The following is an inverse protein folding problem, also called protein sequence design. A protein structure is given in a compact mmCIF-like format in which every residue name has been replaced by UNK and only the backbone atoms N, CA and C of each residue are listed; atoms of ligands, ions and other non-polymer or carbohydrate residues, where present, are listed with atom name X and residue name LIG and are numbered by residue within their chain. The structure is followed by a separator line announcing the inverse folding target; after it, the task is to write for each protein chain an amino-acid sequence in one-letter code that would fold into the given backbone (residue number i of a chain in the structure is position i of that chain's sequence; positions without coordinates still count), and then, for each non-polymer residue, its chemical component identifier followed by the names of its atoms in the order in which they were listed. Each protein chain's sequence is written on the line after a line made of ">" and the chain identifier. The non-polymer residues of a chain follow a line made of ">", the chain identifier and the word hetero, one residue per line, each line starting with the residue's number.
data_IF_483920974598
#
_entry.id   IF_483920974598
#
_cell.length_a   1.000
_cell.length_b   1.000
_cell.length_c   1.000
_cell.angle_alpha   90.00
_cell.angle_beta   90.00
_cell.angle_gamma   90.00
#
_symmetry.space_group_name_H-M   'P 1'
#
loop_
_entity.id
_entity.type
_entity.pdbx_description
1 polymer ?
#
# COMPACT_ATOMS: atom_id res chain seq x y z
N UNK A 1 27.24 -28.80 5.78
CA UNK A 1 26.85 -28.01 5.79
C UNK A 1 27.14 -26.95 6.95
N UNK A 2 28.27 -25.69 6.70
CA UNK A 2 28.51 -25.38 7.75
C UNK A 2 27.99 -24.23 8.18
N UNK A 3 28.45 -24.09 9.56
CA UNK A 3 27.38 -22.80 10.65
C UNK A 3 27.61 -21.67 9.92
N UNK A 4 28.81 -21.38 9.27
CA UNK A 4 28.90 -20.41 8.76
C UNK A 4 27.77 -19.75 7.75
N UNK A 5 27.33 -20.78 6.68
CA UNK A 5 26.45 -20.64 5.65
C UNK A 5 24.67 -20.32 6.30
N UNK A 6 24.71 -21.07 7.91
CA UNK A 6 23.23 -20.65 7.79
C UNK A 6 23.02 -19.36 9.04
N UNK A 7 24.31 -18.83 9.42
CA UNK A 7 24.47 -17.34 9.76
C UNK A 7 23.99 -16.49 8.55
N UNK A 8 24.66 -16.84 7.68
CA UNK A 8 24.50 -15.36 6.38
C UNK A 8 23.13 -15.31 6.12
N UNK A 9 22.44 -16.68 5.60
CA UNK A 9 20.67 -16.86 5.44
C UNK A 9 20.25 -16.07 6.69
N UNK A 10 20.36 -16.17 7.69
CA UNK A 10 19.30 -16.21 9.03
C UNK A 10 19.38 -14.47 8.96
N UNK A 11 20.82 -13.91 8.58
CA UNK A 11 20.73 -12.19 8.99
C UNK A 11 19.82 -11.38 7.43
N UNK A 12 19.66 -12.36 6.46
CA UNK A 12 18.27 -11.93 5.65
C UNK A 12 17.13 -11.76 5.83
N UNK A 13 16.77 -12.81 6.78
CA UNK A 13 15.42 -13.44 6.84
C UNK A 13 15.15 -12.27 8.12
N UNK A 14 15.77 -11.66 8.91
CA UNK A 14 16.38 -11.02 10.00
C UNK A 14 16.96 -9.26 9.94
N UNK A 15 16.86 -8.71 8.72
CA UNK A 15 17.24 -7.42 8.48
C UNK A 15 16.93 -6.64 9.55
N UNK A 16 16.74 -5.80 10.44
CA UNK A 16 16.08 -5.08 11.02
C UNK A 16 15.02 -4.10 10.22
N UNK A 17 13.63 -4.50 9.77
CA UNK A 17 12.60 -3.98 9.11
C UNK A 17 13.09 -2.91 10.22
N UNK A 18 13.05 -1.42 10.22
CA UNK A 18 13.03 -0.08 10.79
C UNK A 18 11.38 -0.50 11.47
N UNK A 19 11.23 -0.12 12.96
CA UNK A 19 10.00 -0.17 13.49
C UNK A 19 8.93 0.66 12.55
N UNK A 20 8.55 0.58 11.67
CA UNK A 20 6.67 1.30 11.34
C UNK A 20 5.99 1.60 12.60
N UNK A 21 6.31 1.67 13.32
CA UNK A 21 5.60 1.83 14.61
C UNK A 21 5.73 3.40 14.59
N UNK A 22 4.20 3.75 13.71
CA UNK A 22 3.15 4.82 14.34
C UNK A 22 2.04 5.25 13.75
N UNK A 23 0.81 4.46 14.71
CA UNK A 23 -0.11 4.92 14.45
C UNK A 23 -0.26 5.80 13.10
N UNK A 24 -1.74 5.40 12.41
CA UNK A 24 -2.56 6.15 12.10
C UNK A 24 -3.82 6.65 12.54
N UNK A 25 -3.48 7.39 13.61
CA UNK A 25 -3.96 8.25 14.43
C UNK A 25 -4.08 9.82 13.44
N UNK A 26 -5.36 9.53 12.91
CA UNK A 26 -6.00 10.92 12.36
C UNK A 26 -6.10 12.12 13.15
N UNK A 27 -4.61 12.69 13.61
CA UNK A 27 -4.60 14.22 14.23
C UNK A 27 -2.83 14.80 14.10
N UNK A 28 -3.11 15.72 13.43
CA UNK A 28 -1.93 16.80 12.80
C UNK A 28 -1.35 16.26 11.92
N UNK A 29 -1.58 15.80 10.27
CA UNK A 29 -0.97 15.34 9.50
C UNK A 29 0.14 16.73 8.85
N UNK A 30 1.08 17.42 9.71
CA UNK A 30 2.11 17.80 8.86
C UNK A 30 2.06 17.67 7.56
N UNK A 31 2.12 18.60 6.55
CA UNK A 31 2.04 18.57 5.41
C UNK A 31 3.64 18.18 5.35
N UNK A 32 3.43 16.89 4.33
CA UNK A 32 4.68 16.29 3.62
C UNK A 32 5.06 17.27 2.82
N UNK A 33 6.23 17.20 2.94
CA UNK A 33 6.89 18.20 1.53
C UNK A 33 6.84 17.96 0.00
N UNK A 34 5.88 18.82 -0.94
CA UNK A 34 5.90 18.88 -1.94
C UNK A 34 7.17 18.52 -2.77
N UNK A 35 7.41 17.86 -3.40
CA UNK A 35 8.60 17.45 -4.29
C UNK A 35 8.88 19.14 -4.68
N UNK A 36 10.14 19.18 -4.97
CA UNK A 36 10.49 20.19 -5.73
C UNK A 36 10.77 20.25 -7.45
N UNK A 37 11.16 21.13 -7.65
CA UNK A 37 11.11 20.60 -9.50
C UNK A 37 12.90 20.18 -9.41
N UNK A 38 13.46 20.14 -8.97
CA UNK A 38 14.87 19.50 -9.03
C UNK A 38 15.25 18.17 -8.91
N UNK A 39 14.33 17.29 -7.55
CA UNK A 39 14.14 16.27 -7.21
C UNK A 39 13.07 15.27 -8.93
N UNK A 40 12.31 16.15 -9.05
CA UNK A 40 11.56 15.37 -10.38
C UNK A 40 13.13 14.98 -11.64
N UNK A 41 13.90 16.23 -12.24
CA UNK A 41 14.97 16.15 -12.61
C UNK A 41 16.14 15.06 -12.43
N UNK A 42 16.28 14.82 -11.27
CA UNK A 42 17.38 13.77 -10.98
C UNK A 42 16.74 12.53 -11.42
N UNK A 43 14.86 12.29 -11.14
CA UNK A 43 14.30 11.19 -11.40
C UNK A 43 14.29 10.93 -12.92
N UNK A 44 14.36 12.19 -13.67
CA UNK A 44 14.08 11.69 -14.90
C UNK A 44 15.64 11.55 -16.07
N UNK A 45 16.68 12.19 -15.04
CA UNK A 45 17.94 11.60 -15.51
C UNK A 45 18.27 9.84 -15.47
N UNK A 46 17.39 9.31 -14.37
CA UNK A 46 17.79 7.86 -14.26
C UNK A 46 17.29 7.24 -15.02
N UNK A 47 15.73 7.78 -15.14
CA UNK A 47 14.86 6.87 -16.31
C UNK A 47 13.67 6.06 -15.13
N UNK A 48 13.43 5.14 -16.06
CA UNK A 48 12.32 4.49 -14.76
C UNK A 48 13.16 3.17 -14.21
N UNK A 49 12.48 2.84 -13.09
CA UNK A 49 13.20 1.97 -12.27
C UNK A 49 11.94 1.04 -11.76
N UNK A 50 12.46 -0.31 -10.57
CA UNK A 50 11.54 -0.53 -10.10
C UNK A 50 10.39 -0.34 -9.53
N UNK A 51 10.38 1.22 -9.41
CA UNK A 51 9.79 2.37 -8.21
C UNK A 51 9.29 3.49 -8.89
N UNK A 52 9.83 3.56 -10.02
CA UNK A 52 9.54 4.92 -10.78
C UNK A 52 8.96 4.50 -12.17
N UNK A 53 7.42 4.62 -12.59
CA UNK A 53 7.33 4.46 -14.19
C UNK A 53 6.67 5.75 -14.46
N UNK A 54 7.03 6.20 -15.88
CA UNK A 54 6.44 7.16 -16.16
C UNK A 54 4.87 6.70 -17.54
N UNK A 55 4.58 7.92 -17.60
CA UNK A 55 3.49 7.31 -18.27
C UNK A 55 2.84 8.81 -19.19
N UNK A 56 2.44 8.71 -20.22
CA UNK A 56 1.99 9.97 -21.40
C UNK A 56 0.85 9.90 -20.71
N UNK A 57 0.52 11.12 -20.74
CA UNK A 57 -1.14 11.68 -20.42
C UNK A 57 -1.72 12.66 -20.62
N UNK A 58 -2.59 12.44 -21.61
CA UNK A 58 -3.30 13.89 -22.61
C UNK A 58 -4.65 13.84 -22.01
N UNK A 59 -5.90 13.52 -22.39
CA UNK A 59 -6.71 13.86 -21.27
C UNK A 59 -7.51 13.08 -20.25
N UNK A 60 -6.94 12.18 -19.90
CA UNK A 60 -6.41 11.19 -19.06
C UNK A 60 -5.86 9.91 -19.15
N UNK A 61 -5.36 8.97 -17.88
CA UNK A 61 -4.50 8.63 -17.58
C UNK A 61 -4.92 7.28 -19.11
N UNK A 62 -3.55 6.84 -19.71
CA UNK A 62 -4.07 5.22 -20.26
C UNK A 62 -4.19 4.22 -19.46
N UNK A 63 -4.62 3.30 -20.38
CA UNK A 63 -5.06 2.21 -19.07
C UNK A 63 -3.82 1.07 -18.50
N UNK A 64 -2.64 1.31 -19.28
CA UNK A 64 -1.28 0.64 -18.38
C UNK A 64 -1.30 1.35 -17.38
N UNK A 65 -1.48 2.55 -16.83
CA UNK A 65 -1.37 3.28 -16.08
C UNK A 65 -2.02 2.56 -14.79
N UNK A 66 -3.02 2.23 -14.81
CA UNK A 66 -3.81 1.30 -13.93
C UNK A 66 -3.06 -0.43 -13.62
N UNK A 67 -2.31 -0.97 -14.15
CA UNK A 67 -1.58 -1.98 -13.98
C UNK A 67 -0.51 -2.02 -13.33
N UNK A 68 0.22 -0.79 -13.60
CA UNK A 68 0.73 -0.39 -12.65
C UNK A 68 0.53 0.46 -11.34
N UNK A 69 -0.27 0.75 -11.32
CA UNK A 69 -1.14 1.03 -10.18
C UNK A 69 -1.52 -0.07 -9.11
N UNK A 70 -1.53 -1.36 -10.03
CA UNK A 70 -1.58 -2.30 -9.57
C UNK A 70 -0.63 -3.16 -9.04
N UNK A 71 0.77 -3.36 -9.90
CA UNK A 71 1.91 -3.71 -9.67
C UNK A 71 2.48 -3.38 -8.55
N UNK A 72 2.57 -2.07 -8.17
CA UNK A 72 3.32 -1.29 -7.32
C UNK A 72 2.52 -1.50 -5.80
N UNK A 73 1.41 -1.61 -6.13
CA UNK A 73 0.31 -2.24 -4.62
C UNK A 73 0.39 -3.49 -4.05
N UNK A 74 1.05 -4.23 -5.01
CA UNK A 74 1.59 -5.45 -4.70
C UNK A 74 3.22 -6.30 -4.63
N UNK A 75 3.46 -5.20 -5.00
CA UNK A 75 5.12 -5.20 -4.66
C UNK A 75 4.85 -4.06 -3.67
N UNK A 76 6.71 -3.10 -3.80
CA UNK A 76 7.24 -2.25 -2.45
C UNK A 76 6.41 -1.19 -2.83
N UNK A 77 5.71 -0.62 -3.39
CA UNK A 77 5.19 0.66 -4.03
C UNK A 77 5.87 1.57 -5.23
N UNK A 78 5.56 2.26 -5.66
CA UNK A 78 5.85 3.35 -6.36
C UNK A 78 5.75 4.60 -6.54
N UNK A 79 6.19 5.38 -7.44
CA UNK A 79 5.82 6.64 -8.20
C UNK A 79 5.86 6.46 -9.64
N UNK A 80 3.84 6.68 -9.90
CA UNK A 80 3.70 7.04 -11.34
C UNK A 80 3.58 8.05 -11.68
N UNK A 81 4.70 8.72 -12.89
CA UNK A 81 4.62 10.33 -13.23
C UNK A 81 3.95 10.14 -14.43
N UNK A 82 2.62 11.14 -14.35
CA UNK A 82 1.98 10.96 -15.85
C UNK A 82 2.34 12.51 -16.07
N UNK A 83 2.53 12.66 -17.89
CA UNK A 83 2.88 13.87 -18.42
C UNK A 83 4.29 13.32 -18.31
N UNK A 84 4.91 12.49 -19.07
CA UNK A 84 6.54 12.19 -18.58
C UNK A 84 6.37 11.26 -19.76
N UNK A 85 6.98 10.98 -21.13
CA UNK A 85 7.56 10.07 -21.94
C UNK A 85 8.03 8.84 -21.31
N UNK A 86 8.31 7.83 -22.05
CA UNK A 86 9.54 6.72 -21.81
C UNK A 86 10.73 7.02 -22.12
N UNK A 87 11.43 7.84 -22.58
CA UNK A 87 12.42 8.66 -22.90
C UNK A 87 13.00 9.74 -21.80
N UNK A 88 11.95 9.97 -20.93
CA UNK A 88 12.27 10.84 -19.68
C UNK A 88 11.31 11.95 -19.93
N UNK A 89 11.35 12.72 -21.55
CA UNK A 89 10.65 14.02 -22.24
C UNK A 89 9.51 14.15 -20.99
N UNK A 90 9.41 15.12 -20.95
CA UNK A 90 8.31 15.86 -20.10
C UNK A 90 7.14 16.50 -20.96
N UNK A 91 5.97 15.57 -21.48
CA UNK A 91 5.41 16.19 -22.13
C UNK A 91 3.96 17.07 -21.56
N UNK A 92 3.84 17.03 -19.90
CA UNK A 92 2.88 17.90 -18.93
C UNK A 92 1.94 17.08 -19.21
N UNK A 93 0.93 17.54 -18.74
CA UNK A 93 -0.62 17.25 -18.45
C UNK A 93 -0.72 19.06 -18.62
N UNK A 94 -2.22 19.32 -19.13
CA UNK A 94 -2.65 20.54 -19.13
C UNK A 94 -3.30 20.31 -17.79
N UNK A 95 -3.16 22.05 -17.49
CA UNK A 95 -3.78 22.52 -15.62
C UNK A 95 -4.82 21.93 -15.80
N UNK A 96 -5.94 22.30 -16.78
CA UNK A 96 -7.57 22.27 -16.93
C UNK A 96 -7.93 21.05 -16.71
N UNK A 97 -7.28 19.90 -17.67
CA UNK A 97 -7.42 18.40 -17.22
C UNK A 97 -6.98 17.95 -15.94
N UNK A 98 -6.48 18.56 -14.81
CA UNK A 98 -5.83 18.15 -13.71
C UNK A 98 -7.11 17.65 -12.66
N UNK A 99 -8.45 17.97 -12.76
CA UNK A 99 -9.16 18.00 -11.48
C UNK A 99 -10.02 16.84 -12.51
N UNK A 100 -9.88 16.22 -14.33
CA UNK A 100 -10.59 15.31 -14.58
C UNK A 100 -9.58 14.48 -14.18
N UNK A 101 -8.41 14.29 -14.76
CA UNK A 101 -7.54 13.23 -14.74
C UNK A 101 -7.69 12.67 -12.68
N UNK A 102 -7.50 13.36 -11.95
CA UNK A 102 -7.68 12.75 -10.38
C UNK A 102 -8.67 12.30 -10.35
N UNK A 103 -10.20 12.82 -10.87
CA UNK A 103 -11.14 12.33 -10.94
C UNK A 103 -11.45 10.92 -11.45
N UNK A 104 -10.73 10.55 -12.81
CA UNK A 104 -10.92 9.23 -13.28
C UNK A 104 -9.83 8.37 -12.34
N UNK A 105 -9.10 8.69 -11.98
CA UNK A 105 -8.07 7.65 -11.14
C UNK A 105 -8.29 7.31 -10.13
N UNK A 106 -9.33 8.25 -9.12
CA UNK A 106 -9.96 8.29 -8.01
C UNK A 106 -11.04 6.99 -8.85
N UNK A 107 -11.75 7.40 -9.61
CA UNK A 107 -13.03 6.81 -9.97
C UNK A 107 -12.81 5.27 -10.77
N UNK A 108 -11.92 5.25 -11.15
CA UNK A 108 -10.85 4.09 -11.74
C UNK A 108 -10.77 2.77 -10.54
N UNK A 109 -9.82 3.97 -9.68
CA UNK A 109 -9.04 2.41 -8.51
C UNK A 109 -9.64 2.15 -7.57
N UNK A 110 -10.94 2.94 -7.22
CA UNK A 110 -12.37 2.61 -6.42
C UNK A 110 -13.68 1.71 -7.25
N UNK A 111 -13.65 1.31 -7.87
CA UNK A 111 -14.27 0.77 -9.08
C UNK A 111 -14.27 -1.29 -8.73
N UNK A 112 -15.39 -1.40 -8.54
CA UNK A 112 -15.43 -2.81 -7.23
C UNK A 112 -15.38 -4.05 -9.10
N UNK A 113 -15.67 -3.49 -10.07
CA UNK A 113 -15.58 -4.19 -11.01
C UNK A 113 -14.53 -4.31 -12.13
N UNK A 114 -13.36 -3.48 -11.54
CA UNK A 114 -12.14 -3.26 -12.20
C UNK A 114 -10.65 -3.38 -10.89
N UNK A 115 -11.07 -3.22 -10.01
CA UNK A 115 -10.00 -3.44 -8.64
C UNK A 115 -11.01 -4.45 -7.76
N UNK A 116 -10.86 -5.23 -7.17
CA UNK A 116 -11.19 -6.33 -6.65
C UNK A 116 -11.21 -5.70 -4.88
N UNK A 117 -10.65 -4.88 -4.52
CA UNK A 117 -10.35 -3.93 -3.09
C UNK A 117 -10.06 -2.50 -3.71
N UNK A 118 -9.83 -1.31 -2.87
CA UNK A 118 -9.76 -0.47 -3.06
C UNK A 118 -8.39 -0.09 -2.91
N UNK A 119 -7.43 0.42 -3.61
CA UNK A 119 -5.87 0.55 -3.62
C UNK A 119 -5.49 2.36 -2.61
N UNK A 120 -4.72 2.50 -1.99
CA UNK A 120 -4.53 3.33 -1.57
C UNK A 120 -3.73 4.08 -2.52
N UNK A 121 -3.78 5.60 -2.52
CA UNK A 121 -2.59 6.47 -3.46
C UNK A 121 -2.61 8.16 -2.89
N UNK A 122 -1.64 8.87 -3.13
CA UNK A 122 -1.70 9.88 -2.85
C UNK A 122 -0.92 10.90 -4.08
N UNK A 123 -1.50 11.87 -4.52
CA UNK A 123 -1.79 12.82 -5.63
C UNK A 123 -0.68 13.86 -5.29
N UNK A 124 0.59 14.35 -6.01
CA UNK A 124 1.18 15.47 -5.71
C UNK A 124 1.15 16.26 -7.38
N UNK A 125 1.16 17.59 -7.48
CA UNK A 125 1.21 18.14 -8.60
C UNK A 125 2.99 18.86 -8.46
N UNK A 126 3.84 18.48 -9.44
CA UNK A 126 5.10 18.86 -9.47
C UNK A 126 4.64 19.84 -10.81
N UNK A 127 5.65 21.30 -11.08
CA UNK A 127 5.51 22.49 -12.28
C UNK A 127 6.90 22.22 -12.27
N UNK A 128 7.25 22.07 -13.95
CA UNK A 128 8.58 21.91 -14.15
C UNK A 128 8.92 22.95 -15.77
N UNK A 129 9.74 23.26 -15.50
CA UNK A 129 9.90 24.43 -16.64
C UNK A 129 8.31 24.83 -17.52
N UNK A 130 7.58 25.31 -17.21
CA UNK A 130 6.33 25.72 -17.30
C UNK A 130 5.50 24.77 -17.51
N UNK A 131 5.59 23.36 -17.34
CA UNK A 131 4.70 22.33 -17.44
C UNK A 131 4.46 21.35 -16.26
N UNK A 132 3.32 20.73 -16.16
CA UNK A 132 3.00 20.06 -14.72
C UNK A 132 3.22 18.64 -14.94
N UNK A 133 3.76 17.93 -14.10
CA UNK A 133 3.67 16.62 -13.76
C UNK A 133 2.36 16.29 -12.54
N UNK A 134 1.99 15.15 -13.28
CA UNK A 134 1.19 14.69 -11.89
C UNK A 134 1.70 13.54 -11.19
N UNK A 135 2.12 13.63 -10.02
CA UNK A 135 3.00 12.11 -9.56
C UNK A 135 1.63 11.81 -8.94
N UNK A 136 1.53 10.18 -8.84
CA UNK A 136 0.73 9.10 -8.34
C UNK A 136 1.81 8.35 -7.67
N UNK A 137 1.60 8.75 -6.57
CA UNK A 137 2.18 7.77 -5.06
C UNK A 137 1.30 6.85 -4.78
N UNK A 138 1.87 5.13 -4.74
CA UNK A 138 1.20 4.24 -4.56
C UNK A 138 1.94 3.54 -3.28
N UNK A 139 2.10 2.92 -1.98
CA UNK A 139 2.40 2.21 -1.20
C UNK A 139 1.98 1.17 -1.45
N UNK A 140 3.12 0.35 -0.84
CA UNK A 140 2.95 -1.21 -1.08
C UNK A 140 1.53 -1.52 -0.17
N UNK A 141 0.62 -2.25 -0.46
CA UNK A 141 -0.66 -2.73 -0.01
C UNK A 141 -0.77 -3.89 1.12
N UNK A 142 -0.88 -3.71 2.64
CA UNK A 142 -1.11 -5.40 3.22
C UNK A 142 -2.23 -6.62 2.00
N UNK A 143 -2.83 -6.22 0.90
CA UNK A 143 -4.35 -7.47 0.51
C UNK A 143 -2.94 -7.33 -0.98
N UNK A 144 -3.42 -8.49 -1.57
CA UNK A 144 -3.11 -8.98 -3.11
C UNK A 144 -4.12 -7.76 -3.68
N UNK A 145 -4.11 -7.44 -4.72
CA UNK A 145 -4.87 -6.52 -5.36
C UNK A 145 -4.80 -7.31 -6.88
N UNK A 146 -6.11 -6.80 -7.48
CA UNK A 146 -6.32 -7.54 -8.90
C UNK A 146 -6.93 -5.86 -10.05
N UNK A 147 -6.11 -5.97 -10.72
CA UNK A 147 -7.20 -5.10 -11.99
C UNK A 147 -7.52 -5.97 -13.12
N UNK A 148 -9.18 -6.02 -13.13
CA UNK A 148 -9.08 -6.44 -14.15
C UNK A 148 -9.51 -7.88 -14.08
N UNK A 149 -9.25 -8.54 -13.15
CA UNK A 149 -8.98 -10.02 -12.51
C UNK A 149 -7.90 -10.61 -12.37
N UNK A 150 -7.17 -9.77 -13.30
CA UNK A 150 -5.50 -10.38 -13.50
C UNK A 150 -4.68 -9.71 -12.03
N UNK A 151 -3.46 -10.51 -11.68
CA UNK A 151 -2.35 -10.04 -10.81
C UNK A 151 -1.38 -9.48 -11.03
N UNK A 152 -0.78 -8.16 -11.30
CA UNK A 152 0.12 -7.72 -11.97
C UNK A 152 1.04 -7.60 -10.22
N UNK A 153 2.81 -7.99 -11.11
CA UNK A 153 3.78 -7.73 -9.81
C UNK A 153 4.72 -6.57 -10.98
N UNK A 154 5.33 -5.89 -10.17
CA UNK A 154 6.40 -5.41 -10.49
C UNK A 154 7.81 -6.35 -10.77
N UNK A 155 8.72 -6.49 -12.18
CA UNK A 155 9.63 -7.33 -12.00
C UNK A 155 10.75 -6.14 -13.14
N UNK A 156 11.49 -5.98 -12.30
CA UNK A 156 12.73 -5.22 -13.24
C UNK A 156 12.31 -3.89 -14.26
N UNK A 157 11.08 -3.25 -13.52
CA UNK A 157 10.55 -1.86 -14.23
C UNK A 157 9.12 -2.55 -15.07
N UNK A 158 9.05 -4.06 -15.37
CA UNK A 158 7.92 -4.27 -16.28
C UNK A 158 6.53 -4.78 -14.98
N UNK A 159 5.36 -4.50 -15.56
CA UNK A 159 4.05 -4.99 -14.69
C UNK A 159 3.83 -6.62 -15.74
N UNK A 160 4.16 -7.12 -15.09
CA UNK A 160 3.73 -8.60 -15.52
C UNK A 160 2.84 -9.20 -14.90
N UNK A 161 1.65 -9.99 -15.24
CA UNK A 161 0.49 -10.81 -14.90
C UNK A 161 1.39 -12.13 -14.60
N UNK A 162 1.18 -12.09 -12.85
CA UNK A 162 0.83 -13.76 -12.74
C UNK A 162 0.45 -14.84 -12.73
N UNK A 163 0.56 -15.29 -13.08
CA UNK A 163 -0.61 -17.15 -13.11
C UNK A 163 -0.39 -18.07 -12.38
N UNK A 164 1.28 -18.11 -12.10
CA UNK A 164 1.74 -19.21 -11.57
C UNK A 164 0.89 -19.27 -9.84
N UNK A 165 0.66 -20.38 -9.74
CA UNK A 165 -0.04 -20.68 -8.04
C UNK A 165 1.48 -20.45 -6.67
N UNK A 166 2.23 -20.77 -7.48
CA UNK A 166 3.53 -20.69 -6.58
C UNK A 166 3.58 -19.07 -6.23
N UNK A 167 3.89 -18.40 -7.26
CA UNK A 167 4.09 -17.33 -6.85
C UNK A 167 3.16 -16.27 -6.69
N UNK A 168 1.47 -16.22 -6.58
CA UNK A 168 0.31 -16.02 -6.50
C UNK A 168 0.93 -16.18 -4.87
N UNK A 169 1.15 -17.64 -4.26
CA UNK A 169 1.56 -18.06 -2.80
C UNK A 169 2.45 -16.76 -1.92
N UNK A 170 3.31 -17.20 -3.05
CA UNK A 170 4.95 -16.20 -2.61
C UNK A 170 3.90 -14.51 -1.99
N UNK A 171 3.19 -13.70 -3.22
CA UNK A 171 2.76 -12.33 -2.98
C UNK A 171 1.67 -12.46 -1.24
N UNK A 172 1.04 -13.84 -1.37
CA UNK A 172 0.34 -13.60 -0.34
C UNK A 172 1.14 -13.78 0.63
N UNK A 173 2.26 -14.29 1.28
CA UNK A 173 2.93 -14.63 1.99
C UNK A 173 4.38 -13.48 2.38
N UNK A 174 4.53 -12.94 1.50
CA UNK A 174 5.21 -11.95 1.57
C UNK A 174 4.06 -10.40 2.38
N UNK A 175 3.23 -10.15 1.34
CA UNK A 175 2.10 -9.39 2.14
C UNK A 175 1.49 -9.67 3.76
N UNK A 176 1.41 -10.67 3.84
CA UNK A 176 1.05 -11.12 5.59
C UNK A 176 2.66 -10.89 6.51
N UNK A 177 3.59 -10.88 5.91
CA UNK A 177 4.59 -10.79 6.75
C UNK A 177 4.79 -9.03 6.88
N UNK A 178 4.17 -7.99 6.20
CA UNK A 178 4.00 -6.67 6.24
C UNK A 178 3.26 -6.00 7.83
N UNK A 179 2.23 -6.78 8.22
CA UNK A 179 1.29 -6.35 9.19
C UNK A 179 1.49 -7.95 10.18
N UNK A 180 2.33 -7.42 11.42
CA UNK A 180 2.00 -7.89 12.47
C UNK A 180 0.54 -8.79 13.35
N UNK A 181 -0.52 -7.92 12.90
CA UNK A 181 -1.40 -8.08 13.41
C UNK A 181 -2.18 -8.93 12.51
N UNK A 182 -1.83 -9.36 11.17
CA UNK A 182 -1.82 -10.13 10.37
C UNK A 182 -1.16 -11.75 10.10
N UNK A 183 -0.29 -11.89 10.93
CA UNK A 183 0.15 -12.65 11.13
C UNK A 183 0.35 -13.86 12.25
N UNK A 184 -0.27 -14.92 11.91
CA UNK A 184 -0.18 -16.03 13.03
C UNK A 184 0.92 -16.56 13.87
N UNK A 185 1.26 -16.00 14.69
CA UNK A 185 2.15 -16.52 15.69
C UNK A 185 1.94 -17.67 16.29
N UNK A 186 2.26 -19.09 16.12
CA UNK A 186 1.94 -20.01 16.52
C UNK A 186 1.96 -20.40 18.04
N UNK A 187 2.97 -19.40 18.80
CA UNK A 187 3.47 -20.16 19.99
C UNK A 187 3.01 -18.73 21.00
N UNK A 188 1.89 -17.59 20.82
CA UNK A 188 1.67 -16.48 21.52
C UNK A 188 0.09 -16.90 21.65
N UNK A 189 0.11 -16.74 23.20
CA UNK A 189 -1.31 -17.36 23.83
C UNK A 189 -2.22 -16.26 24.23
N UNK A 190 -3.29 -16.37 25.12
CA UNK A 190 -3.76 -15.01 25.84
C UNK A 190 -2.99 -14.51 26.78
N UNK A 191 -2.42 -15.77 27.28
CA UNK A 191 -1.39 -15.26 28.65
C UNK A 191 -0.60 -13.74 28.59
N UNK A 192 0.14 -14.29 26.98
CA UNK A 192 1.17 -13.58 26.69
C UNK A 192 0.12 -11.77 26.31
N UNK A 193 -0.77 -11.43 26.32
CA UNK A 193 -1.42 -10.40 26.02
C UNK A 193 -1.67 -9.76 27.47
N UNK A 194 -0.83 -8.20 27.50
CA UNK A 194 -0.99 -7.52 29.14
C UNK A 194 -2.44 -7.20 29.19
N UNK A 195 -3.64 -7.88 29.37
CA UNK A 195 -4.67 -7.81 29.86
C UNK A 195 -5.39 -6.26 30.43
N UNK A 196 -4.28 -6.30 30.85
CA UNK A 196 -4.55 -4.52 31.62
C UNK A 196 -3.99 -3.62 30.96
N UNK A 197 -3.41 -3.67 29.88
CA UNK A 197 -3.26 -2.54 29.18
C UNK A 197 -4.61 -2.08 28.15
N UNK A 198 -5.81 -3.24 27.93
CA UNK A 198 -6.84 -3.03 27.51
C UNK A 198 -7.89 -2.00 27.89
N UNK A 199 -7.74 -1.87 29.45
CA UNK A 199 -9.03 -0.60 30.44
C UNK A 199 -8.13 0.85 29.72
N UNK A 200 -7.03 0.81 29.81
CA UNK A 200 -6.30 2.33 29.05
C UNK A 200 -6.37 2.79 27.54
N UNK A 201 -6.85 1.53 26.93
CA UNK A 201 -7.39 1.64 25.47
C UNK A 201 -8.91 2.20 25.64
N UNK A 202 -9.69 1.47 26.19
CA UNK A 202 -10.97 1.84 26.52
C UNK A 202 -11.59 3.04 26.27
N UNK A 203 -10.52 3.27 28.25
CA UNK A 203 -10.67 4.92 28.14
C UNK A 203 -10.10 6.23 27.52
N UNK A 204 -9.32 5.87 26.27
CA UNK A 204 -8.61 6.67 25.22
C UNK A 204 -9.96 6.46 24.36
N UNK A 205 -10.39 5.14 24.07
CA UNK A 205 -11.28 5.44 22.79
C UNK A 205 -12.72 6.17 23.21
N UNK A 206 -13.13 6.29 24.57
CA UNK A 206 -14.16 6.34 25.15
C UNK A 206 -13.98 8.19 25.20
N UNK A 207 -12.42 8.18 25.76
CA UNK A 207 -12.64 9.95 25.64
C UNK A 207 -12.15 10.92 23.92
N UNK A 208 -12.05 9.95 22.91
CA UNK A 208 -11.83 10.64 21.86
C UNK A 208 -13.56 10.51 21.27
N UNK A 209 -14.03 9.69 21.23
CA UNK A 209 -15.77 9.24 21.00
C UNK A 209 -16.49 8.83 21.81
N UNK A 210 -17.35 10.07 22.81
CA UNK A 210 -18.30 9.48 23.74
C UNK A 210 -19.30 8.35 23.33
N UNK A 211 -19.65 7.44 23.70
CA UNK A 211 -20.58 6.15 23.48
C UNK A 211 -19.68 5.20 22.38
N UNK A 212 -18.51 4.87 22.05
CA UNK A 212 -17.71 4.03 21.93
C UNK A 212 -18.32 2.77 21.97
N UNK A 213 -18.48 1.67 20.84
CA UNK A 213 -18.83 0.37 21.69
C UNK A 213 -17.64 -0.38 23.08
N UNK A 214 -16.44 -0.42 22.17
CA UNK A 214 -15.18 -0.50 23.25
C UNK A 214 -15.97 -0.16 24.81
N UNK A 215 -16.11 1.17 25.23
CA UNK A 215 -16.50 1.53 26.51
C UNK A 215 -17.26 0.41 27.38
N UNK A 216 -18.54 -0.72 26.28
CA UNK A 216 -19.60 -1.40 27.00
C UNK A 216 -18.87 -3.09 26.56
N UNK A 217 -17.84 -2.92 25.56
CA UNK A 217 -17.79 -4.87 25.99
C UNK A 217 -16.71 -5.02 26.72
N UNK A 218 -17.39 -5.85 27.58
CA UNK A 218 -16.73 -7.30 29.12
C UNK A 218 -15.04 -7.81 27.79
N UNK A 219 -13.94 -8.37 28.58
CA UNK A 219 -12.64 -8.68 27.92
C UNK A 219 -13.23 -10.09 27.61
N UNK A 220 -14.39 -10.87 27.94
CA UNK A 220 -14.48 -12.14 27.16
C UNK A 220 -15.16 -12.10 25.30
N UNK A 221 -15.40 -10.93 25.03
CA UNK A 221 -16.20 -10.93 23.94
C UNK A 221 -14.96 -10.46 22.97
N UNK A 222 -13.60 -10.49 22.85
CA UNK A 222 -12.98 -9.55 22.62
C UNK A 222 -11.67 -10.56 21.97
N UNK A 223 -11.61 -11.89 22.35
CA UNK A 223 -10.42 -13.00 21.41
C UNK A 223 -11.27 -14.34 21.43
N UNK A 224 -11.69 -14.15 19.92
CA UNK A 224 -11.85 -15.73 19.72
C UNK A 224 -10.62 -15.95 19.01
N UNK A 225 -10.46 -16.92 19.40
CA UNK A 225 -9.30 -18.23 18.96
C UNK A 225 -9.19 -18.13 17.78
N UNK A 226 -8.68 -17.54 16.61
CA UNK A 226 -8.92 -18.49 15.07
C UNK A 226 -8.10 -19.79 14.83
N UNK A 227 -8.81 -20.85 15.50
CA UNK A 227 -8.60 -22.22 15.69
C UNK A 227 -9.14 -22.72 13.98
N UNK A 228 -8.20 -23.40 13.37
CA UNK A 228 -9.15 -23.97 12.43
C UNK A 228 -10.10 -25.22 12.69
N UNK A 229 -10.80 -24.47 11.78
CA UNK A 229 -12.40 -25.15 11.56
C UNK A 229 -13.53 -23.98 11.62
N UNK A 230 -14.05 -23.69 10.76
CA UNK A 230 -15.47 -22.93 10.55
C UNK A 230 -15.93 -22.45 11.45
N UNK A 231 -16.37 -21.18 11.23
CA UNK A 231 -17.14 -20.29 12.02
C UNK A 231 -16.51 -18.97 11.74
N UNK A 232 -17.88 -18.49 10.56
CA UNK A 232 -17.84 -17.10 10.38
C UNK A 232 -19.48 -17.09 11.20
N UNK A 233 -19.01 -15.96 12.31
CA UNK A 233 -20.25 -15.35 13.09
C UNK A 233 -19.95 -13.77 12.78
N UNK A 234 -20.70 -13.06 11.44
CA UNK A 234 -21.33 -11.92 11.48
C UNK A 234 -21.47 -11.10 12.78
N UNK A 235 -21.50 -9.77 12.70
CA UNK A 235 -21.89 -9.25 13.64
C UNK A 235 -23.67 -8.84 13.43
N UNK A 236 -24.50 -9.63 14.72
CA UNK A 236 -25.24 -9.01 14.69
C UNK A 236 -26.04 -7.84 13.93
N UNK A 237 -27.14 -7.40 13.24
CA UNK A 237 -27.68 -6.14 13.21
C UNK A 237 -28.00 -4.94 14.15
#
# INVERSE_FOLDING_TARGET
>A
MSMRHLRQRLRSIFAPIAPYSRHVCYAGAKRRSTMESEALSEILAIGETADVEFKRCGQQPERDTFESVCSFANTFGGSIFLGVEDDGAVSGVKADNLLAIKRNVVNVVNNPKLFDSPVAFEFERIDIEGKVVLRLWVPPSPNMHRFKGDIYERIEGSDVVVRSASRLAEICIRKQGLYTEQRVYKHVALSDLKVELLDSVRERAARKQPDHEWAHLGDEHRVVPVGNGRSRKYLPA
#
